data_IF_314525491691
#
_entry.id   IF_314525491691
#
_cell.length_a   1.000
_cell.length_b   1.000
_cell.length_c   1.000
_cell.angle_alpha   90.00
_cell.angle_beta   90.00
_cell.angle_gamma   90.00
#
_symmetry.space_group_name_H-M   'P 1'
#
loop_
_entity.id
_entity.type
_entity.pdbx_description
1 polymer ?
#
# COMPACT_ATOMS: atom_id res chain seq x y z
N UNK A 1 -16.17 5.40 -18.13
CA UNK A 1 -15.65 6.47 -17.49
C UNK A 1 -14.95 6.16 -16.07
N UNK A 2 -13.44 6.52 -16.00
CA UNK A 2 -12.86 5.99 -14.96
C UNK A 2 -12.67 7.58 -14.15
N UNK A 3 -12.36 6.99 -13.03
CA UNK A 3 -12.37 8.76 -12.16
C UNK A 3 -11.07 9.14 -12.45
N UNK A 4 -9.43 8.51 -12.24
CA UNK A 4 -8.32 9.04 -12.00
C UNK A 4 -7.74 8.98 -13.58
N UNK A 5 -6.86 9.51 -14.17
CA UNK A 5 -6.13 9.34 -15.21
C UNK A 5 -5.11 8.60 -15.42
N UNK A 6 -4.89 8.16 -13.80
CA UNK A 6 -3.80 6.99 -13.69
C UNK A 6 -3.64 5.81 -13.49
N UNK A 7 -4.87 5.87 -13.23
CA UNK A 7 -5.53 4.46 -13.01
C UNK A 7 -6.94 3.92 -13.08
N UNK A 8 -7.13 2.88 -13.49
CA UNK A 8 -8.45 2.13 -13.58
C UNK A 8 -8.76 0.86 -12.65
N UNK A 9 -9.33 0.62 -12.39
CA UNK A 9 -9.93 -0.90 -11.66
C UNK A 9 -11.17 -1.61 -12.05
N UNK A 10 -10.43 -2.84 -12.48
CA UNK A 10 -11.63 -4.21 -12.87
C UNK A 10 -12.11 -4.40 -11.42
N UNK A 11 -13.14 -4.85 -11.21
CA UNK A 11 -14.07 -5.53 -10.35
C UNK A 11 -14.52 -6.88 -11.08
N UNK A 12 -14.42 -7.98 -10.37
CA UNK A 12 -14.81 -9.37 -11.19
C UNK A 12 -15.51 -9.81 -10.19
N UNK A 13 -16.90 -10.84 -11.01
CA UNK A 13 -17.83 -11.36 -9.70
C UNK A 13 -17.56 -12.24 -9.41
N UNK A 14 -16.39 -13.32 -9.55
CA UNK A 14 -15.70 -14.57 -8.57
C UNK A 14 -13.99 -14.58 -9.06
N UNK A 15 -13.72 -14.93 -8.39
CA UNK A 15 -12.18 -15.62 -8.19
C UNK A 15 -11.45 -16.41 -9.31
N UNK A 16 -9.76 -15.69 -10.02
CA UNK A 16 -9.93 -16.21 -10.92
C UNK A 16 -7.75 -16.69 -10.85
N UNK A 17 -7.89 -17.56 -11.65
CA UNK A 17 -6.29 -18.26 -11.10
C UNK A 17 -5.27 -17.32 -12.03
N UNK A 18 -5.83 -16.55 -12.64
CA UNK A 18 -5.03 -16.20 -13.79
C UNK A 18 -5.31 -14.70 -13.90
N UNK A 19 -4.66 -13.42 -13.75
CA UNK A 19 -5.06 -12.33 -13.67
C UNK A 19 -5.29 -11.66 -15.07
N UNK A 20 -6.20 -11.46 -15.50
CA UNK A 20 -6.75 -10.26 -16.13
C UNK A 20 -5.82 -9.66 -17.14
N UNK A 21 -5.52 -9.50 -18.90
CA UNK A 21 -5.07 -9.76 -19.62
C UNK A 21 -5.47 -7.97 -20.39
N UNK A 22 -4.64 -7.10 -20.55
CA UNK A 22 -4.68 -6.00 -21.21
C UNK A 22 -3.68 -6.35 -22.62
N UNK A 23 -4.60 -6.41 -24.02
CA UNK A 23 -3.75 -6.44 -25.25
C UNK A 23 -4.33 -4.96 -25.54
N UNK A 24 -3.56 -3.71 -25.52
CA UNK A 24 -3.51 -2.65 -26.02
C UNK A 24 -3.90 -2.41 -27.45
N UNK A 25 -4.69 -1.12 -28.06
CA UNK A 25 -5.31 -0.94 -29.67
C UNK A 25 -4.91 0.33 -29.84
N UNK A 26 -4.21 1.24 -29.05
CA UNK A 26 -4.05 2.70 -29.16
C UNK A 26 -2.84 2.91 -28.24
N UNK A 27 -2.58 1.90 -27.25
CA UNK A 27 -0.64 2.07 -26.61
C UNK A 27 -0.15 1.08 -26.96
N UNK A 28 0.95 1.27 -25.94
CA UNK A 28 1.56 -0.11 -25.56
C UNK A 28 1.79 -0.71 -24.07
N UNK A 29 1.40 -1.85 -23.92
CA UNK A 29 1.16 -2.37 -22.81
C UNK A 29 1.87 -2.33 -21.74
N UNK A 30 3.32 -2.32 -22.13
CA UNK A 30 4.26 -1.89 -20.99
C UNK A 30 4.28 -0.34 -20.65
N UNK A 31 3.13 0.57 -20.83
CA UNK A 31 2.77 1.53 -20.62
C UNK A 31 2.22 1.48 -19.15
N UNK A 32 1.62 -0.01 -18.70
CA UNK A 32 0.31 -0.18 -17.54
C UNK A 32 1.48 -1.18 -16.75
N UNK A 33 1.50 -0.61 -15.26
CA UNK A 33 1.55 -1.65 -14.61
C UNK A 33 0.16 -2.36 -13.83
N UNK A 34 0.40 -3.69 -13.37
CA UNK A 34 -0.97 -4.35 -13.08
C UNK A 34 -0.46 -4.57 -11.24
N UNK A 35 -1.79 -4.35 -10.86
CA UNK A 35 -1.83 -4.56 -9.40
C UNK A 35 -3.09 -5.10 -9.27
N UNK A 36 -2.94 -6.44 -8.67
CA UNK A 36 -4.10 -7.69 -8.77
C UNK A 36 -4.37 -7.65 -7.11
N UNK A 37 -5.33 -7.82 -6.95
CA UNK A 37 -5.93 -9.07 -5.34
C UNK A 37 -4.96 -10.43 -5.68
N UNK A 38 -4.73 -11.19 -4.57
CA UNK A 38 -4.67 -12.51 -4.30
C UNK A 38 -4.97 -13.32 -4.78
N UNK A 39 -6.67 -12.85 -5.27
CA UNK A 39 -7.73 -13.95 -6.28
C UNK A 39 -8.14 -13.54 -7.09
N UNK A 40 -7.21 -12.44 -8.00
CA UNK A 40 -7.38 -11.65 -9.39
C UNK A 40 -9.04 -11.27 -9.46
N UNK A 41 -9.63 -10.71 -8.59
CA UNK A 41 -11.00 -10.62 -8.63
C UNK A 41 -11.12 -8.98 -8.67
N UNK A 42 -10.37 -8.73 -8.30
CA UNK A 42 -9.92 -6.97 -8.32
C UNK A 42 -8.65 -6.13 -8.86
N UNK A 43 -8.73 -6.27 -9.90
CA UNK A 43 -7.41 -5.72 -10.70
C UNK A 43 -7.48 -4.01 -11.34
N UNK A 44 -6.18 -3.52 -10.72
CA UNK A 44 -6.14 -1.95 -10.48
C UNK A 44 -4.93 -2.02 -11.95
N UNK A 45 -5.22 -1.27 -13.24
CA UNK A 45 -3.96 -0.96 -13.95
C UNK A 45 -3.72 0.37 -13.57
N UNK A 46 -2.19 0.65 -13.25
CA UNK A 46 -1.77 2.22 -13.51
C UNK A 46 -1.02 2.30 -14.69
N UNK A 47 -1.61 3.68 -15.26
CA UNK A 47 -0.79 3.82 -16.28
C UNK A 47 0.53 4.97 -15.68
N UNK A 48 1.73 4.04 -16.21
CA UNK A 48 2.85 5.02 -15.80
C UNK A 48 3.52 5.67 -17.01
N UNK A 49 3.29 5.80 -17.88
CA UNK A 49 3.96 6.75 -18.96
C UNK A 49 2.74 7.87 -19.20
N UNK A 50 3.09 9.38 -18.67
CA UNK A 50 2.37 10.24 -18.48
C UNK A 50 2.50 10.69 -20.07
N UNK A 51 3.05 10.70 -20.54
CA UNK A 51 3.30 11.11 -22.05
C UNK A 51 1.91 10.48 -22.82
N UNK A 52 1.63 9.50 -22.59
CA UNK A 52 0.49 8.68 -23.26
C UNK A 52 -0.74 9.62 -22.69
N UNK A 53 -0.84 9.57 -21.69
CA UNK A 53 -1.91 10.57 -20.83
C UNK A 53 -1.86 11.95 -21.78
N UNK A 54 -0.90 12.21 -22.03
CA UNK A 54 -0.90 13.63 -22.34
C UNK A 54 -1.31 13.91 -23.88
N UNK A 55 -1.39 12.84 -24.80
CA UNK A 55 -0.88 12.65 -25.76
C UNK A 55 -2.67 12.14 -26.44
N UNK A 56 -2.98 11.67 -25.64
CA UNK A 56 -4.48 10.91 -25.43
C UNK A 56 -5.25 10.96 -24.42
N UNK A 57 -6.64 11.34 -24.49
CA UNK A 57 -7.78 10.65 -23.49
C UNK A 57 -8.48 9.29 -23.72
N UNK A 58 -8.10 8.40 -24.08
CA UNK A 58 -9.26 7.46 -24.52
C UNK A 58 -8.23 6.04 -24.99
N UNK A 59 -7.84 5.33 -24.08
CA UNK A 59 -7.43 4.18 -23.77
C UNK A 59 -8.77 3.11 -24.63
N UNK A 60 -7.88 2.26 -26.19
CA UNK A 60 -9.02 1.54 -26.37
C UNK A 60 -7.59 0.19 -26.34
N UNK A 61 -8.87 -0.92 -25.92
CA UNK A 61 -7.85 -2.05 -25.45
C UNK A 61 -8.59 -3.27 -25.63
N UNK A 62 -8.16 -4.33 -25.73
CA UNK A 62 -8.90 -5.92 -25.40
C UNK A 62 -8.43 -6.68 -24.41
N UNK A 63 -9.50 -6.58 -23.39
CA UNK A 63 -9.72 -7.18 -22.07
C UNK A 63 -10.02 -8.56 -22.18
N UNK A 64 -8.92 -9.34 -21.69
CA UNK A 64 -9.03 -10.96 -21.83
C UNK A 64 -9.18 -11.47 -19.92
N UNK A 65 -10.23 -11.84 -19.96
CA UNK A 65 -10.52 -12.36 -18.24
C UNK A 65 -11.12 -13.64 -18.39
N UNK A 66 -11.26 -14.55 -17.10
CA UNK A 66 -12.26 -15.57 -16.92
C UNK A 66 -13.97 -14.79 -16.05
N UNK A 67 -14.92 -15.31 -16.97
CA UNK A 67 -16.21 -15.47 -16.61
C UNK A 67 -16.78 -16.78 -16.07
N UNK A 68 -17.45 -16.71 -15.15
CA UNK A 68 -18.27 -17.89 -14.48
C UNK A 68 -19.54 -18.32 -15.89
N UNK A 69 -19.99 -19.52 -16.10
CA UNK A 69 -20.83 -19.60 -17.39
C UNK A 69 -22.05 -20.04 -16.51
N UNK A 70 -23.20 -20.67 -17.59
CA UNK A 70 -24.34 -20.68 -16.52
C UNK A 70 -24.14 -22.15 -16.08
N UNK A 71 -23.15 -22.85 -16.19
CA UNK A 71 -22.83 -24.26 -15.59
C UNK A 71 -22.01 -23.77 -14.83
N UNK A 72 -21.92 -22.87 -14.32
CA UNK A 72 -20.66 -22.44 -13.19
C UNK A 72 -19.25 -22.82 -13.50
N UNK A 73 -18.78 -22.92 -14.84
CA UNK A 73 -17.49 -23.12 -15.15
C UNK A 73 -16.86 -21.81 -15.52
N UNK A 74 -15.42 -21.50 -15.27
CA UNK A 74 -14.24 -20.56 -16.32
C UNK A 74 -14.69 -21.11 -17.61
N UNK A 75 -14.58 -19.78 -17.73
CA UNK A 75 -14.49 -19.69 -19.31
C UNK A 75 -13.77 -18.15 -19.91
N UNK A 76 -12.93 -18.04 -21.25
CA UNK A 76 -12.12 -17.17 -20.96
C UNK A 76 -13.26 -16.15 -22.09
N UNK A 77 -13.15 -14.71 -21.37
CA UNK A 77 -13.98 -13.64 -22.12
C UNK A 77 -13.13 -12.90 -22.83
N UNK A 78 -13.63 -12.48 -23.98
CA UNK A 78 -13.17 -11.34 -24.20
C UNK A 78 -13.58 -9.91 -25.05
N UNK A 79 -13.22 -8.51 -23.83
CA UNK A 79 -13.83 -7.45 -24.78
C UNK A 79 -13.21 -6.30 -24.78
N UNK A 80 -14.11 -5.86 -26.22
CA UNK A 80 -13.23 -4.23 -26.77
C UNK A 80 -13.63 -3.48 -25.99
N UNK A 81 -12.95 -2.62 -25.03
CA UNK A 81 -13.56 -1.15 -24.59
C UNK A 81 -12.44 -0.03 -24.59
N UNK A 82 -13.49 1.18 -24.59
CA UNK A 82 -12.70 2.20 -24.93
C UNK A 82 -13.24 3.44 -23.84
N UNK A 83 -12.04 3.45 -22.62
CA UNK A 83 -11.82 4.13 -21.37
C UNK A 83 -11.32 5.65 -21.76
N UNK A 84 -12.45 6.39 -21.44
CA UNK A 84 -11.42 7.71 -20.79
C UNK A 84 -11.91 8.38 -19.61
N UNK A 85 -11.19 9.30 -18.64
CA UNK A 85 -11.13 9.57 -17.65
C UNK A 85 -12.24 10.79 -17.39
N UNK A 86 -12.91 10.76 -16.38
CA UNK A 86 -13.85 11.48 -15.97
C UNK A 86 -13.14 13.48 -15.64
N UNK A 87 -11.82 13.37 -15.76
CA UNK A 87 -10.75 14.52 -15.97
C UNK A 87 -9.47 14.15 -16.54
N UNK A 88 -9.53 14.55 -17.36
CA UNK A 88 -8.50 14.15 -18.01
C UNK A 88 -7.12 15.11 -17.98
N UNK A 89 -6.13 14.26 -18.37
CA UNK A 89 -4.29 14.88 -17.57
C UNK A 89 -4.25 16.28 -17.79
N UNK A 90 -4.61 16.60 -19.01
CA UNK A 90 -4.48 18.11 -19.57
C UNK A 90 -4.93 18.96 -18.63
N UNK A 91 -6.17 18.78 -18.34
CA UNK A 91 -6.98 19.08 -17.10
C UNK A 91 -6.30 19.54 -15.59
N UNK A 92 -6.00 18.35 -15.15
CA UNK A 92 -5.43 18.10 -13.84
C UNK A 92 -3.97 18.83 -14.02
N UNK A 93 -3.11 18.96 -15.22
CA UNK A 93 -1.64 20.00 -15.29
C UNK A 93 -2.37 21.15 -15.16
N UNK A 94 -3.48 21.88 -16.37
CA UNK A 94 -3.85 23.25 -16.18
C UNK A 94 -4.07 23.65 -14.77
N UNK A 95 -4.57 22.66 -13.95
CA UNK A 95 -5.41 23.51 -12.65
C UNK A 95 -3.93 23.29 -11.52
N UNK A 96 -3.29 22.58 -11.80
CA UNK A 96 -2.01 22.52 -11.21
C UNK A 96 -1.13 23.71 -11.73
N UNK A 97 -1.26 24.01 -12.73
CA UNK A 97 -0.25 25.58 -12.91
C UNK A 97 -0.73 26.81 -12.65
N UNK A 98 -1.89 26.36 -12.47
CA UNK A 98 -2.40 27.52 -12.18
C UNK A 98 -2.47 28.07 -10.45
N UNK A 99 -2.63 26.63 -9.79
CA UNK A 99 -2.35 26.78 -8.11
C UNK A 99 -0.61 27.17 -8.05
N UNK A 100 0.29 26.45 -8.98
CA UNK A 100 1.68 27.44 -8.93
C UNK A 100 2.07 28.86 -9.28
N UNK A 101 1.43 28.99 -10.34
CA UNK A 101 1.11 31.02 -10.33
C UNK A 101 0.66 31.25 -9.47
N UNK A 102 -0.86 31.02 -8.88
CA UNK A 102 -1.17 32.12 -7.67
C UNK A 102 -0.20 32.02 -6.67
N UNK A 103 0.49 30.75 -5.84
CA UNK A 103 1.28 30.99 -5.06
C UNK A 103 2.09 31.69 -5.43
N UNK A 104 2.85 31.86 -7.09
CA UNK A 104 4.11 32.70 -7.08
C UNK A 104 3.85 34.02 -6.75
N UNK A 105 2.67 34.52 -7.53
CA UNK A 105 2.11 35.64 -7.30
C UNK A 105 2.15 36.29 -6.07
N UNK A 106 1.62 35.41 -5.45
CA UNK A 106 1.14 35.75 -3.61
C UNK A 106 2.54 35.62 -2.95
N UNK A 107 3.50 35.45 -3.15
CA UNK A 107 4.71 35.20 -2.81
C UNK A 107 5.56 37.00 -3.02
N UNK A 108 5.36 36.42 -4.18
CA UNK A 108 6.11 37.95 -5.08
C UNK A 108 5.40 39.37 -3.73
N UNK A 109 4.24 39.31 -3.96
CA UNK A 109 3.30 40.26 -2.96
C UNK A 109 3.60 40.52 -1.81
N UNK A 110 3.94 39.23 -1.27
CA UNK A 110 4.29 39.34 0.32
C UNK A 110 5.99 40.06 0.23
N UNK A 111 6.68 39.60 -1.00
CA UNK A 111 7.99 40.30 -0.29
C UNK A 111 8.32 41.84 -0.58
N UNK A 112 7.42 42.07 -1.80
CA UNK A 112 6.83 43.48 -2.01
C UNK A 112 6.60 44.25 -0.94
N UNK A 113 5.96 43.88 -0.06
CA UNK A 113 5.19 44.95 1.15
C UNK A 113 5.98 44.06 2.42
N UNK A 114 7.15 42.97 2.13
CA UNK A 114 8.12 42.89 4.04
C UNK A 114 9.22 43.87 3.72
N UNK A 115 9.29 44.42 4.78
CA UNK A 115 10.52 45.34 5.30
C UNK A 115 11.83 44.67 5.23
N UNK A 116 12.05 43.67 5.20
CA UNK A 116 13.23 42.67 5.29
C UNK A 116 12.91 41.67 4.40
N UNK A 117 14.10 40.88 3.66
CA UNK A 117 13.86 39.68 2.57
C UNK A 117 13.24 38.08 3.59
N UNK A 118 12.48 38.34 3.02
CA UNK A 118 11.78 36.71 3.52
C UNK A 118 12.89 35.13 3.19
N UNK A 119 12.72 34.80 4.16
CA UNK A 119 13.27 33.59 4.16
C UNK A 119 12.94 32.87 2.47
N UNK A 120 14.06 32.00 2.31
CA UNK A 120 13.35 31.10 0.96
C UNK A 120 12.65 29.93 1.08
N UNK A 121 11.49 30.00 0.51
CA UNK A 121 10.44 29.27 0.40
C UNK A 121 9.83 28.43 -0.69
N UNK A 122 10.20 27.47 -0.71
CA UNK A 122 9.96 26.53 -2.18
C UNK A 122 8.42 26.41 -2.13
N UNK A 123 8.30 26.82 -3.83
CA UNK A 123 6.39 26.07 -3.77
C UNK A 123 6.40 25.09 -3.89
N UNK A 124 5.29 24.59 -2.68
CA UNK A 124 4.92 23.56 -2.73
C UNK A 124 4.04 22.97 -3.12
N UNK A 125 3.78 23.22 -4.49
CA UNK A 125 2.75 22.79 -5.58
C UNK A 125 3.43 22.44 -6.64
N UNK A 126 5.02 22.94 -6.47
CA UNK A 126 5.77 22.03 -7.95
C UNK A 126 6.20 20.80 -7.97
N UNK A 127 5.88 20.52 -6.74
CA UNK A 127 6.36 18.68 -6.42
C UNK A 127 5.19 17.90 -6.13
N UNK A 128 4.73 17.18 -7.10
CA UNK A 128 4.13 16.00 -6.69
C UNK A 128 4.42 15.24 -5.30
N UNK A 129 4.00 14.59 -4.11
CA UNK A 129 4.39 13.72 -3.47
C UNK A 129 3.72 12.45 -3.38
N UNK A 130 5.09 10.94 -3.63
CA UNK A 130 3.89 10.04 -3.14
C UNK A 130 3.58 9.85 -1.63
N UNK A 131 2.09 9.92 -1.72
CA UNK A 131 1.58 9.77 -0.43
C UNK A 131 1.29 8.18 0.13
N UNK A 132 2.04 8.07 1.48
CA UNK A 132 1.71 6.41 2.05
C UNK A 132 2.17 6.92 3.05
N UNK A 133 2.21 5.50 4.35
CA UNK A 133 2.15 5.79 5.87
C UNK A 133 2.47 4.17 6.17
N UNK A 134 2.94 3.72 7.65
CA UNK A 134 2.73 2.88 8.30
C UNK A 134 2.10 1.99 9.03
N UNK A 135 2.04 1.21 9.32
CA UNK A 135 1.05 0.56 9.89
C UNK A 135 1.59 -0.75 10.43
N UNK A 136 1.11 -1.31 11.55
CA UNK A 136 0.07 -0.74 12.60
C UNK A 136 0.56 1.06 13.14
N UNK A 137 -0.24 2.02 13.41
CA UNK A 137 -0.07 3.15 14.18
C UNK A 137 0.35 3.21 15.14
N UNK A 138 0.00 2.79 15.93
CA UNK A 138 0.04 2.69 17.60
C UNK A 138 0.64 2.09 18.58
N UNK A 139 1.67 1.07 18.08
CA UNK A 139 2.40 0.19 18.42
C UNK A 139 2.64 -0.76 17.61
N UNK A 140 3.77 -2.05 18.11
CA UNK A 140 3.57 -2.88 17.13
C UNK A 140 3.76 -4.10 18.00
N UNK A 141 3.00 -5.21 17.86
CA UNK A 141 2.94 -6.73 18.30
C UNK A 141 3.74 -7.30 18.50
N UNK A 142 4.37 -8.18 19.50
CA UNK A 142 6.15 -8.66 18.80
C UNK A 142 5.82 -9.87 17.92
N UNK A 143 4.72 -10.24 17.72
CA UNK A 143 4.94 -11.08 16.65
C UNK A 143 4.50 -10.78 15.34
N UNK A 144 4.33 -9.38 15.14
CA UNK A 144 3.90 -8.47 13.65
C UNK A 144 5.42 -8.03 13.10
N UNK A 145 5.17 -7.55 11.92
CA UNK A 145 6.05 -6.94 11.38
C UNK A 145 5.48 -5.05 10.71
N UNK A 146 6.30 -3.94 11.06
CA UNK A 146 5.66 -3.11 10.39
C UNK A 146 5.77 -2.70 9.08
N UNK A 147 4.70 -2.05 8.13
CA UNK A 147 4.22 -1.95 6.79
C UNK A 147 4.41 -0.73 6.08
N UNK A 148 4.71 -0.29 5.56
CA UNK A 148 4.87 0.89 4.90
C UNK A 148 3.76 0.52 3.48
N UNK A 149 2.88 1.40 3.11
CA UNK A 149 1.45 1.29 2.30
C UNK A 149 1.85 2.60 1.66
N UNK A 150 2.13 2.13 0.07
CA UNK A 150 1.79 3.53 -0.13
C UNK A 150 0.61 3.46 -1.13
N UNK A 151 0.16 5.08 -1.73
CA UNK A 151 -0.79 5.07 -2.42
C UNK A 151 -0.79 4.56 -4.21
N UNK A 152 0.29 4.97 -4.10
CA UNK A 152 0.92 4.25 -6.28
C UNK A 152 1.94 2.92 -5.69
N UNK A 153 2.04 2.31 -7.08
CA UNK A 153 2.42 1.03 -7.21
C UNK A 153 4.05 1.67 -6.83
N UNK A 154 4.91 1.65 -6.52
CA UNK A 154 6.35 1.53 -6.12
C UNK A 154 7.10 1.44 -7.31
N UNK A 155 8.05 1.93 -7.78
CA UNK A 155 8.90 1.69 -8.47
C UNK A 155 10.21 1.40 -8.31
N UNK A 156 10.98 1.93 -7.30
CA UNK A 156 12.26 2.05 -6.98
C UNK A 156 12.47 2.16 -5.11
N UNK A 157 13.11 1.34 -4.31
CA UNK A 157 13.31 1.94 -3.09
C UNK A 157 15.19 1.92 -3.03
N UNK A 158 15.36 3.83 -2.37
CA UNK A 158 16.64 3.58 -2.03
C UNK A 158 16.94 3.00 -0.82
N UNK A 159 17.37 1.87 -0.53
CA UNK A 159 18.16 1.85 0.68
C UNK A 159 19.70 2.59 1.55
N UNK A 160 19.84 3.33 0.77
CA UNK A 160 20.65 4.24 1.84
C UNK A 160 20.26 5.42 2.06
N UNK A 161 18.82 5.33 1.89
CA UNK A 161 18.18 6.69 2.45
C UNK A 161 17.17 6.61 3.62
N UNK A 162 17.21 4.84 3.66
CA UNK A 162 16.41 4.45 5.28
C UNK A 162 17.57 4.19 6.37
N UNK A 163 16.99 4.30 7.51
CA UNK A 163 17.50 4.73 8.68
C UNK A 163 16.76 3.99 9.46
N UNK A 164 17.65 2.53 10.89
CA UNK A 164 16.44 2.16 11.27
C UNK A 164 17.21 2.05 12.71
N UNK A 165 16.46 2.33 13.67
CA UNK A 165 16.97 2.55 14.65
C UNK A 165 16.62 1.93 16.44
N UNK A 166 16.93 1.41 17.64
CA UNK A 166 16.37 0.52 18.20
C UNK A 166 16.64 1.80 19.47
N UNK A 167 16.03 2.13 20.42
CA UNK A 167 16.28 2.76 21.89
C UNK A 167 16.95 1.98 22.89
N UNK A 168 18.11 2.51 23.50
CA UNK A 168 18.66 2.02 24.27
C UNK A 168 19.14 2.85 25.66
N UNK A 169 18.68 2.54 26.96
CA UNK A 169 18.38 3.94 27.53
C UNK A 169 17.45 5.10 27.34
N UNK A 170 18.60 6.38 26.81
CA UNK A 170 18.38 7.36 26.26
C UNK A 170 18.81 7.44 24.57
N UNK A 171 19.83 6.67 24.20
CA UNK A 171 20.51 7.02 22.72
C UNK A 171 19.80 6.04 21.82
N UNK A 172 19.82 6.55 20.63
CA UNK A 172 18.92 5.67 19.83
C UNK A 172 20.45 5.11 18.80
N UNK A 173 20.64 4.30 18.82
CA UNK A 173 21.34 3.00 17.87
C UNK A 173 21.24 2.35 16.72
N UNK A 174 22.12 2.13 15.42
CA UNK A 174 21.64 1.87 14.61
C UNK A 174 21.60 0.01 14.96
N UNK A 175 20.29 -0.15 14.25
CA UNK A 175 19.70 -1.78 14.51
C UNK A 175 20.09 -2.47 13.04
N UNK A 176 19.72 -3.78 13.08
CA UNK A 176 19.75 -4.09 11.63
C UNK A 176 18.39 -4.35 11.30
N UNK A 177 17.86 -4.70 10.16
CA UNK A 177 16.45 -4.73 9.39
C UNK A 177 16.72 -5.34 7.87
N UNK A 178 15.14 -5.63 6.98
CA UNK A 178 14.73 -5.64 6.21
C UNK A 178 13.92 -5.19 5.63
N UNK A 179 13.44 -4.03 4.27
CA UNK A 179 12.87 -3.35 3.92
C UNK A 179 12.59 -4.04 2.66
N UNK A 180 11.06 -5.02 2.81
CA UNK A 180 11.21 -5.86 1.28
C UNK A 180 9.71 -5.48 0.89
N UNK A 181 9.48 -5.47 -0.50
CA UNK A 181 8.63 -5.34 -0.93
C UNK A 181 7.29 -6.41 -0.61
N UNK A 182 5.98 -6.65 -0.27
CA UNK A 182 5.01 -7.56 -0.46
C UNK A 182 4.75 -8.95 -2.09
N UNK A 183 4.92 -9.72 -1.50
CA UNK A 183 4.63 -10.29 -3.10
C UNK A 183 3.55 -10.02 -3.53
N UNK A 184 2.45 -9.79 -3.03
CA UNK A 184 0.67 -9.53 -3.48
C UNK A 184 0.37 -7.88 -3.28
N UNK A 185 1.55 -7.25 -3.40
CA UNK A 185 1.24 -5.72 -3.46
C UNK A 185 2.36 -4.97 -4.22
N UNK A 186 2.05 -4.00 -5.18
CA UNK A 186 3.25 -3.49 -5.65
C UNK A 186 3.21 -2.22 -4.98
N UNK A 187 1.91 -1.93 -3.81
CA UNK A 187 2.28 -0.94 -3.01
C UNK A 187 2.75 -0.84 -1.45
N UNK A 188 2.86 -1.91 -1.10
CA UNK A 188 3.13 -2.55 -0.10
C UNK A 188 4.72 -3.09 0.25
N UNK A 189 4.99 -2.44 1.52
CA UNK A 189 7.14 -2.91 1.97
C UNK A 189 6.60 -3.29 3.64
N UNK A 190 6.88 -4.04 3.45
CA UNK A 190 7.41 -4.80 5.10
C UNK A 190 8.35 -4.74 5.83
N UNK A 191 8.79 -3.79 6.66
CA UNK A 191 9.83 -3.49 7.66
C UNK A 191 10.08 -5.04 8.54
N UNK A 192 11.00 -5.78 8.42
CA UNK A 192 11.46 -7.10 9.26
C UNK A 192 12.56 -6.67 10.20
N UNK A 193 12.71 -6.84 11.20
CA UNK A 193 13.60 -6.58 12.12
C UNK A 193 13.44 -7.56 13.69
N UNK A 194 14.17 -7.54 14.35
CA UNK A 194 14.55 -8.56 15.52
C UNK A 194 13.82 -7.59 16.68
N UNK A 195 12.53 -7.98 16.72
CA UNK A 195 11.66 -7.03 17.52
C UNK A 195 11.72 -7.34 19.11
N UNK A 196 12.34 -6.52 20.26
CA UNK A 196 12.84 -6.79 21.69
C UNK A 196 11.40 -6.40 22.30
N UNK A 197 10.84 -7.48 22.66
CA UNK A 197 9.17 -6.56 23.31
C UNK A 197 9.73 -5.40 24.20
N UNK A 198 9.06 -4.68 24.74
CA UNK A 198 8.93 -3.31 25.23
C UNK A 198 9.85 -2.46 24.94
N UNK A 199 10.79 -2.78 23.78
CA UNK A 199 11.82 -1.92 23.49
C UNK A 199 10.90 -0.44 22.42
N UNK A 200 11.78 0.76 22.29
CA UNK A 200 10.80 1.28 21.40
C UNK A 200 12.22 1.61 20.06
N UNK A 201 11.84 2.06 18.46
CA UNK A 201 12.16 1.49 17.54
C UNK A 201 12.03 2.81 17.03
N UNK A 202 13.17 3.10 15.83
CA UNK A 202 12.57 4.58 14.96
C UNK A 202 12.96 3.93 13.47
N UNK A 203 12.16 4.38 12.80
CA UNK A 203 12.73 4.17 11.40
C UNK A 203 12.96 6.03 10.28
N UNK A 204 13.15 6.00 10.02
CA UNK A 204 13.56 6.78 9.37
C UNK A 204 13.60 7.14 7.48
N UNK A 205 12.68 7.60 7.41
CA UNK A 205 12.74 7.89 5.32
C UNK A 205 13.42 9.00 4.69
N UNK A 206 14.00 9.01 4.25
CA UNK A 206 14.60 10.46 4.05
C UNK A 206 13.93 11.07 2.48
N UNK A 207 14.08 11.82 2.09
CA UNK A 207 13.10 12.62 1.21
C UNK A 207 13.16 11.84 -0.32
N UNK A 208 12.46 11.33 -1.01
CA UNK A 208 12.79 10.50 -2.65
C UNK A 208 13.78 8.97 -2.12
N UNK A 209 13.07 8.44 -0.97
CA UNK A 209 13.83 7.32 -0.34
C UNK A 209 13.34 6.30 -1.55
N UNK A 210 11.94 5.99 -1.41
CA UNK A 210 10.78 5.80 -2.35
C UNK A 210 10.19 6.54 -3.43
N UNK A 211 10.26 6.15 -4.55
CA UNK A 211 9.88 6.91 -5.68
C UNK A 211 8.34 5.68 -6.66
N UNK A 212 7.65 6.11 -7.02
CA UNK A 212 6.32 5.40 -7.52
C UNK A 212 6.61 5.07 -8.78
N UNK A 213 5.41 4.76 -9.45
CA UNK A 213 5.69 4.42 -11.22
C UNK A 213 5.24 5.26 -11.74
N UNK A 214 4.67 6.62 -10.97
CA UNK A 214 4.50 7.96 -11.64
C UNK A 214 5.18 9.14 -11.57
N UNK A 215 6.43 8.37 -10.92
CA UNK A 215 7.51 9.55 -10.61
C UNK A 215 7.63 9.83 -8.84
N UNK A 216 6.35 9.82 -8.30
CA UNK A 216 6.32 10.71 -7.24
C UNK A 216 7.25 10.36 -6.32
N UNK A 217 8.06 11.34 -5.39
CA UNK A 217 8.87 10.75 -4.62
C UNK A 217 8.00 10.80 -3.07
N UNK A 218 8.61 10.08 -2.34
CA UNK A 218 8.58 9.84 -0.75
C UNK A 218 9.13 11.57 0.01
N UNK A 219 8.19 11.94 0.68
CA UNK A 219 8.61 12.95 1.59
C UNK A 219 9.38 11.80 2.78
N UNK A 220 10.11 13.24 3.23
CA UNK A 220 10.98 13.00 4.63
C UNK A 220 9.67 12.57 5.99
N UNK A 221 10.08 11.56 6.11
CA UNK A 221 9.37 10.60 7.33
C UNK A 221 10.20 9.95 8.37
N UNK A 222 9.80 10.61 9.81
CA UNK A 222 10.07 9.53 10.83
C UNK A 222 9.40 8.91 12.10
N UNK A 223 8.91 7.81 12.12
CA UNK A 223 8.50 6.33 12.37
C UNK A 223 8.92 6.26 13.71
N UNK A 224 8.72 6.97 14.91
CA UNK A 224 8.63 6.29 16.52
C UNK A 224 7.56 5.62 16.89
N UNK A 225 8.10 4.13 17.34
CA UNK A 225 6.55 3.06 17.69
C UNK A 225 7.69 2.42 19.03
N UNK A 226 7.02 1.44 19.52
CA UNK A 226 7.07 0.62 20.77
C UNK A 226 6.46 -0.71 20.40
N UNK A 227 7.49 -1.62 20.23
CA UNK A 227 6.95 -3.22 20.37
C UNK A 227 6.65 -3.28 22.04
N UNK A 228 5.22 -4.20 21.53
CA UNK A 228 4.63 -4.21 23.23
C UNK A 228 5.37 -4.77 23.83
N UNK A 229 5.48 -5.31 25.43
CA UNK A 229 5.82 -6.14 26.13
C UNK A 229 5.08 -7.84 26.42
N UNK A 230 5.95 -8.62 26.55
CA UNK A 230 5.24 -9.63 26.51
C UNK A 230 4.28 -9.93 27.93
N UNK A 231 4.12 -9.27 28.60
CA UNK A 231 3.11 -9.23 30.09
C UNK A 231 1.93 -8.05 29.20
N UNK A 232 2.30 -7.75 28.37
CA UNK A 232 0.39 -7.14 27.66
C UNK A 232 0.07 -8.39 26.87
N UNK A 233 0.55 -9.51 26.99
CA UNK A 233 -0.28 -10.35 26.14
C UNK A 233 -0.55 -11.69 26.75
N UNK A 234 -1.80 -12.51 27.02
CA UNK A 234 -1.84 -13.69 27.13
C UNK A 234 -1.83 -15.13 26.14
N UNK A 235 -1.87 -16.18 26.59
CA UNK A 235 -2.07 -16.86 25.43
C UNK A 235 -3.26 -18.13 25.80
N UNK A 236 -3.97 -18.30 24.61
CA UNK A 236 -5.23 -19.41 24.66
C UNK A 236 -4.97 -20.79 23.66
N UNK A 237 -4.99 -21.68 24.59
CA UNK A 237 -4.55 -23.39 24.49
C UNK A 237 -5.86 -24.16 24.36
N UNK A 238 -6.33 -24.50 23.00
CA UNK A 238 -7.27 -25.05 22.67
C UNK A 238 -7.31 -26.70 22.25
N UNK A 239 -7.52 -27.66 22.53
CA UNK A 239 -7.25 -28.96 22.72
C UNK A 239 -8.90 -29.24 21.90
N UNK A 240 -9.12 -29.88 21.09
CA UNK A 240 -10.18 -30.78 19.80
C UNK A 240 -10.07 -32.39 20.10
N UNK A 241 -11.19 -32.58 21.04
CA UNK A 241 -11.47 -34.13 21.05
C UNK A 241 -11.88 -34.68 19.62
N UNK A 242 -11.02 -35.34 19.42
CA UNK A 242 -10.79 -36.28 17.82
C UNK A 242 -11.29 -35.52 16.92
N UNK A 243 -10.17 -34.94 16.57
CA UNK A 243 -9.86 -33.77 15.67
C UNK A 243 -10.04 -34.52 14.71
N UNK A 244 -11.08 -34.56 13.19
CA UNK A 244 -10.87 -34.65 11.62
C UNK A 244 -9.79 -33.70 10.60
N UNK A 245 -9.20 -34.26 10.05
CA UNK A 245 -8.13 -33.92 9.44
C UNK A 245 -8.46 -32.31 8.42
N UNK A 246 -7.87 -31.31 9.12
CA UNK A 246 -7.78 -29.85 8.48
C UNK A 246 -9.15 -29.00 9.57
N UNK A 247 -9.36 -29.54 10.66
CA UNK A 247 -9.73 -28.77 11.76
C UNK A 247 -8.96 -26.99 11.92
N UNK A 248 -10.28 -26.28 11.59
CA UNK A 248 -9.55 -24.67 11.79
C UNK A 248 -10.45 -24.02 13.08
N UNK A 249 -9.41 -23.66 14.15
CA UNK A 249 -10.19 -23.10 15.38
C UNK A 249 -10.35 -21.64 15.16
N UNK A 250 -11.20 -20.92 15.11
CA UNK A 250 -11.21 -19.81 15.10
C UNK A 250 -12.07 -18.72 16.19
N UNK A 251 -10.85 -17.91 16.57
CA UNK A 251 -11.70 -17.22 18.25
C UNK A 251 -12.14 -15.80 17.52
N UNK A 252 -13.09 -15.42 17.95
CA UNK A 252 -14.24 -14.47 17.46
C UNK A 252 -14.23 -13.67 18.48
N UNK A 253 -14.38 -12.08 18.18
CA UNK A 253 -14.62 -10.93 19.28
C UNK A 253 -16.30 -10.94 19.48
N UNK A 254 -16.70 -10.05 20.60
CA UNK A 254 -18.37 -9.44 20.19
C UNK A 254 -18.94 -9.76 19.56
N UNK A 255 -18.71 -9.09 18.00
CA UNK A 255 -19.32 -8.81 16.83
C UNK A 255 -19.33 -9.81 16.02
N UNK A 256 -18.55 -11.42 16.22
CA UNK A 256 -18.65 -12.58 15.44
C UNK A 256 -17.52 -11.95 14.60
N UNK A 257 -16.61 -11.08 14.66
CA UNK A 257 -15.42 -11.18 13.97
C UNK A 257 -13.94 -11.84 13.96
N UNK A 258 -13.97 -12.85 12.95
CA UNK A 258 -12.65 -13.66 13.32
C UNK A 258 -11.02 -12.81 13.81
N UNK A 259 -11.16 -12.91 14.78
CA UNK A 259 -9.55 -12.19 15.51
C UNK A 259 -8.34 -12.97 15.46
N UNK A 260 -8.78 -14.40 15.39
CA UNK A 260 -7.54 -15.02 15.66
C UNK A 260 -7.95 -16.28 14.66
N UNK A 261 -7.01 -17.16 14.03
CA UNK A 261 -7.54 -18.38 13.43
C UNK A 261 -6.36 -19.60 13.44
N UNK A 262 -6.02 -20.60 14.08
CA UNK A 262 -5.27 -21.53 14.02
C UNK A 262 -5.84 -23.21 13.88
N UNK A 263 -4.87 -24.00 12.54
CA UNK A 263 -5.11 -25.04 12.25
C UNK A 263 -4.54 -26.07 13.33
N UNK A 264 -5.19 -26.74 14.02
CA UNK A 264 -5.43 -27.86 15.19
C UNK A 264 -4.51 -28.75 14.66
N UNK A 265 -3.63 -29.02 15.23
CA UNK A 265 -2.21 -30.05 14.62
C UNK A 265 -2.88 -31.38 15.14
N UNK A 266 -2.05 -32.47 14.29
CA UNK A 266 -2.64 -33.91 14.82
C UNK A 266 -3.07 -34.21 15.96
N UNK A 267 -2.44 -33.92 17.28
CA UNK A 267 -2.85 -33.92 18.07
C UNK A 267 -3.90 -33.60 19.15
N UNK A 268 -4.60 -32.88 17.70
CA UNK A 268 -5.81 -31.80 18.21
C UNK A 268 -5.57 -30.47 19.43
N UNK A 269 -4.46 -29.65 18.76
CA UNK A 269 -3.72 -28.66 19.43
C UNK A 269 -4.45 -27.66 19.05
N UNK A 270 -4.28 -25.96 19.08
CA UNK A 270 -4.71 -25.17 18.72
C UNK A 270 -4.23 -23.93 19.46
N UNK A 271 -3.14 -23.76 19.29
CA UNK A 271 -2.77 -22.95 20.17
C UNK A 271 -2.40 -21.00 19.75
N UNK A 272 -2.93 -20.69 20.75
CA UNK A 272 -2.87 -19.27 20.22
C UNK A 272 -2.06 -17.96 21.60
N UNK A 273 -1.01 -17.69 20.35
CA UNK A 273 -0.18 -16.36 21.39
C UNK A 273 -0.29 -15.14 20.90
N UNK A 274 0.04 -14.20 22.17
CA UNK A 274 -0.18 -12.76 21.65
C UNK A 274 -1.67 -12.03 21.68
N UNK A 275 -2.16 -12.91 22.43
CA UNK A 275 -3.48 -12.53 22.40
C UNK A 275 -3.81 -11.38 23.42
N UNK A 276 -4.73 -10.31 22.88
CA UNK A 276 -4.68 -9.39 24.04
C UNK A 276 -5.88 -9.33 25.27
N UNK A 277 -5.69 -9.02 26.22
CA UNK A 277 -7.22 -9.37 27.26
C UNK A 277 -8.06 -8.85 26.51
N UNK A 278 -9.07 -9.42 26.52
CA UNK A 278 -10.11 -9.54 25.94
C UNK A 278 -11.41 -10.69 26.58
N UNK A 279 -12.50 -10.65 25.82
CA UNK A 279 -13.42 -11.92 25.90
C UNK A 279 -13.45 -12.61 24.52
N UNK A 280 -13.07 -13.33 24.29
CA UNK A 280 -12.82 -14.61 22.86
C UNK A 280 -14.17 -15.32 22.85
N UNK A 281 -15.02 -16.06 21.37
CA UNK A 281 -15.80 -16.48 21.69
C UNK A 281 -15.58 -17.56 20.93
#
# INVERSE_FOLDING_TARGET
VYADPFSFTFYFTAPSDSTPVIKGLNFDESSLVTDASVHNDTVTYWVKDTALLARQDTLSFILTYQETDTLGQLVERMDTLDLSPKTTYAKIQAERNKTIEAWEKDRERREKKAKKPLPHEENPYRRVWLEGGFKPSGGLDPNQNMRYLAKEPVLSVDSTKLHFYLQKDTNWLPAPYLFLPDENSSKTYTLYAEWEPGCKYRFVMDTAAVVSVLGHESKYSKQEFRVRANDEFGSIFIHVISPDTGVVVQLLDRSDKVVAKERADKDGNADFFYMKPGEYF
#
